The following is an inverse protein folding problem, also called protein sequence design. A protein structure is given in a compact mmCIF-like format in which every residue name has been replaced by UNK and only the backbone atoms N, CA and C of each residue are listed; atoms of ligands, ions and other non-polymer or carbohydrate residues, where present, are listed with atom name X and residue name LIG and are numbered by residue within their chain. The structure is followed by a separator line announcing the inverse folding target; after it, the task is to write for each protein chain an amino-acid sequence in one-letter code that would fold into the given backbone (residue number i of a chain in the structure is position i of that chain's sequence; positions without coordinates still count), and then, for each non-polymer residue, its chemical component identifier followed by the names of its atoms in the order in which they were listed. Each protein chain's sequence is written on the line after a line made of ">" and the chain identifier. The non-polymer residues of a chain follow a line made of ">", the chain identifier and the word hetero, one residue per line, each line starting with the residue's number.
data_IF_275944549844
#
_entry.id   IF_275944549844
#
_cell.length_a   1.000
_cell.length_b   1.000
_cell.length_c   1.000
_cell.angle_alpha   90.00
_cell.angle_beta   90.00
_cell.angle_gamma   90.00
#
_symmetry.space_group_name_H-M   'P 1'
#
loop_
_entity.id
_entity.type
_entity.pdbx_description
1 polymer ?
#
# COMPACT_ATOMS: atom_id res chain seq x y z
N UNK A 1 10.92 -20.52 13.25
CA UNK A 1 10.30 -19.44 11.93
C UNK A 1 11.68 -18.65 12.00
N UNK A 2 12.17 -19.22 10.51
CA UNK A 2 13.76 -17.89 10.63
C UNK A 2 13.58 -16.63 10.46
N UNK A 3 13.51 -16.34 11.60
CA UNK A 3 13.03 -14.63 11.96
C UNK A 3 14.23 -14.09 11.84
N UNK A 4 15.94 -14.41 11.93
CA UNK A 4 17.05 -14.07 11.34
C UNK A 4 17.27 -13.76 10.26
N UNK A 5 16.53 -14.64 9.67
CA UNK A 5 16.86 -14.86 8.34
C UNK A 5 16.21 -13.08 7.19
N UNK A 6 14.49 -13.37 8.04
CA UNK A 6 13.49 -12.33 7.22
C UNK A 6 14.42 -10.79 7.95
N UNK A 7 14.70 -11.00 8.98
CA UNK A 7 15.39 -9.88 9.54
C UNK A 7 16.68 -9.09 8.91
N UNK A 8 17.45 -9.83 8.80
CA UNK A 8 18.49 -9.62 7.91
C UNK A 8 18.15 -9.30 6.70
N UNK A 9 17.26 -10.03 5.84
CA UNK A 9 16.83 -9.83 4.30
C UNK A 9 16.08 -8.43 4.12
N UNK A 10 15.36 -8.03 5.33
CA UNK A 10 14.52 -6.86 5.14
C UNK A 10 15.66 -6.13 5.13
N UNK A 11 16.62 -5.61 6.22
CA UNK A 11 17.93 -4.62 6.42
C UNK A 11 18.72 -4.57 5.12
N UNK A 12 18.78 -5.64 4.29
CA UNK A 12 19.49 -5.65 3.35
C UNK A 12 18.64 -5.24 1.71
N UNK A 13 17.57 -5.49 1.69
CA UNK A 13 16.55 -4.67 1.05
C UNK A 13 17.06 -3.02 1.05
N UNK A 14 16.55 -2.57 2.66
CA UNK A 14 16.56 -1.49 2.52
C UNK A 14 17.84 -0.67 2.60
N UNK A 15 18.59 -1.22 2.97
CA UNK A 15 20.16 -0.75 2.65
C UNK A 15 20.62 -0.98 1.12
N UNK A 16 20.21 -1.85 0.26
CA UNK A 16 20.27 -1.69 -1.21
C UNK A 16 19.82 -0.34 -2.01
N UNK A 17 18.70 0.09 -1.14
CA UNK A 17 17.91 1.72 -1.48
C UNK A 17 18.71 2.51 -1.24
N UNK A 18 19.26 2.44 -0.27
CA UNK A 18 19.51 3.51 0.57
C UNK A 18 21.00 4.24 0.03
N UNK A 19 21.85 2.89 -0.11
CA UNK A 19 23.22 2.62 -0.57
C UNK A 19 23.02 3.46 -1.99
N UNK A 20 21.86 2.96 -2.79
CA UNK A 20 21.91 3.98 -3.93
C UNK A 20 21.48 5.10 -4.49
N UNK A 21 21.57 5.81 -2.93
CA UNK A 21 20.99 7.16 -2.93
C UNK A 21 19.90 7.63 -2.77
N UNK A 22 18.89 6.88 -2.58
CA UNK A 22 17.52 7.15 -2.60
C UNK A 22 16.82 7.15 -1.35
N UNK A 23 16.59 7.95 -1.19
CA UNK A 23 15.51 8.47 0.21
C UNK A 23 14.44 7.66 0.12
N UNK A 24 13.91 6.92 1.18
CA UNK A 24 12.77 5.93 1.41
C UNK A 24 12.12 6.66 1.81
N UNK A 25 10.63 7.13 1.39
CA UNK A 25 9.47 7.87 2.39
C UNK A 25 9.00 7.55 3.02
N UNK A 26 8.46 5.71 2.43
CA UNK A 26 7.55 4.93 3.11
C UNK A 26 8.13 3.37 2.89
N UNK A 27 7.47 2.38 3.13
CA UNK A 27 7.46 0.88 2.84
C UNK A 27 6.05 0.00 2.57
N UNK A 28 6.13 -0.91 1.59
CA UNK A 28 5.53 -1.68 1.47
C UNK A 28 5.39 -3.00 1.69
N UNK A 29 4.88 -4.04 0.82
CA UNK A 29 5.27 -4.87 0.49
C UNK A 29 4.58 -5.77 -0.92
N UNK A 30 5.28 -6.77 -1.36
CA UNK A 30 5.00 -7.36 -2.96
C UNK A 30 3.94 -8.82 -2.02
N UNK A 31 2.40 -8.63 -2.24
CA UNK A 31 1.99 -9.63 -1.89
C UNK A 31 1.70 -9.52 -0.24
N UNK A 32 1.73 -7.92 -0.52
CA UNK A 32 1.04 -7.84 1.34
C UNK A 32 1.52 -8.58 2.58
N UNK A 33 2.49 -9.04 2.32
CA UNK A 33 4.00 -9.82 3.19
C UNK A 33 3.76 -9.26 4.51
N UNK A 34 3.67 -7.86 5.00
CA UNK A 34 4.26 -6.89 6.12
C UNK A 34 3.11 -7.36 6.93
N UNK A 35 1.86 -7.73 6.76
CA UNK A 35 0.55 -8.07 7.50
C UNK A 35 0.73 -9.00 8.75
N UNK A 36 1.57 -9.98 7.73
CA UNK A 36 1.60 -11.33 8.76
C UNK A 36 2.59 -10.87 9.88
N UNK A 37 2.18 -11.49 11.17
CA UNK A 37 2.57 -11.13 12.55
C UNK A 37 4.11 -11.53 12.52
N UNK A 38 5.06 -11.96 11.88
CA UNK A 38 6.64 -12.28 11.54
C UNK A 38 6.91 -10.69 11.23
N UNK A 39 6.41 -10.49 9.84
CA UNK A 39 7.09 -8.90 9.26
C UNK A 39 6.42 -7.53 10.06
N UNK A 40 5.32 -7.87 10.51
CA UNK A 40 4.59 -6.59 11.75
C UNK A 40 5.47 -6.54 13.24
N UNK A 41 5.99 -7.90 13.73
CA UNK A 41 6.80 -7.89 14.74
C UNK A 41 8.39 -7.25 14.35
N UNK A 42 8.80 -7.47 13.44
CA UNK A 42 10.42 -7.09 12.97
C UNK A 42 10.33 -5.68 11.94
N UNK A 43 9.23 -4.87 11.33
CA UNK A 43 9.22 -4.13 11.21
C UNK A 43 9.53 -2.91 11.89
N UNK A 44 9.17 -2.44 13.13
CA UNK A 44 9.63 -1.65 13.86
C UNK A 44 11.13 -1.71 14.01
N UNK A 45 11.57 -2.72 14.73
CA UNK A 45 13.08 -2.59 14.86
C UNK A 45 13.97 -2.32 13.54
N UNK A 46 13.83 -2.88 12.73
CA UNK A 46 14.29 -2.78 11.29
C UNK A 46 13.60 -1.34 10.46
N UNK A 47 12.72 -0.72 9.98
CA UNK A 47 12.57 0.31 9.89
C UNK A 47 13.10 1.68 10.94
N UNK A 48 13.14 1.46 12.45
CA UNK A 48 13.82 2.42 13.15
C UNK A 48 15.48 2.97 12.90
N UNK A 49 16.24 1.61 12.46
CA UNK A 49 17.38 1.97 12.08
C UNK A 49 17.81 2.86 10.99
N UNK A 50 16.69 2.91 9.96
CA UNK A 50 16.67 4.04 8.49
C UNK A 50 16.04 4.81 8.67
N UNK A 51 14.86 5.19 10.02
CA UNK A 51 14.33 6.32 10.20
C UNK A 51 13.27 6.58 9.31
N UNK A 52 12.83 5.71 9.13
CA UNK A 52 11.31 4.99 8.63
C UNK A 52 10.40 5.00 8.99
N UNK A 53 9.37 5.54 9.22
CA UNK A 53 7.88 6.12 10.08
C UNK A 53 6.76 5.32 9.45
N UNK A 54 6.90 5.63 8.28
CA UNK A 54 5.61 4.97 7.54
C UNK A 54 5.33 3.73 6.57
N UNK A 55 4.50 3.12 6.56
CA UNK A 55 4.33 2.28 6.22
C UNK A 55 3.04 2.46 5.95
N UNK A 56 2.10 1.10 4.65
CA UNK A 56 1.34 1.34 3.81
C UNK A 56 0.98 0.60 4.72
N UNK A 57 -0.68 1.11 4.88
CA UNK A 57 -1.89 0.03 5.47
C UNK A 57 -2.17 -1.41 5.01
N UNK A 58 -2.70 -2.07 5.69
CA UNK A 58 -3.61 -2.81 5.00
C UNK A 58 -5.07 -3.06 4.35
N UNK A 59 -4.99 -3.17 3.11
CA UNK A 59 -6.64 -2.89 2.39
C UNK A 59 -7.94 -2.47 3.49
N UNK A 60 -7.79 -1.45 3.31
CA UNK A 60 -9.47 -1.42 3.63
C UNK A 60 -10.65 -1.17 3.29
N UNK A 61 -10.26 -0.59 1.85
CA UNK A 61 -11.56 -0.59 1.04
C UNK A 61 -11.42 -1.98 -0.53
N UNK A 62 -12.33 -2.44 -0.06
CA UNK A 62 -12.59 -3.37 -1.57
C UNK A 62 -13.63 -3.25 -2.09
N UNK A 63 -13.91 -3.78 -3.09
CA UNK A 63 -14.89 -4.04 -4.31
C UNK A 63 -16.09 -5.01 -3.69
N UNK A 64 -17.87 -4.73 -3.69
CA UNK A 64 -18.55 -5.22 -3.49
C UNK A 64 -19.09 -5.26 -1.63
N UNK A 65 -19.90 -6.03 -1.60
CA UNK A 65 -20.50 -5.82 -0.12
C UNK A 65 -19.45 -6.77 1.27
N UNK A 66 -18.73 -5.70 1.72
CA UNK A 66 -17.72 -6.75 2.78
C UNK A 66 -18.34 -7.27 4.11
N UNK A 67 -19.59 -7.84 3.80
CA UNK A 67 -20.43 -8.27 5.33
C UNK A 67 -19.94 -9.42 5.55
N UNK A 68 -19.63 -10.22 4.20
CA UNK A 68 -19.47 -12.16 4.36
C UNK A 68 -17.83 -12.90 4.59
N UNK A 69 -16.77 -11.83 4.79
CA UNK A 69 -15.58 -12.76 4.97
C UNK A 69 -14.66 -12.53 6.50
N UNK A 70 -14.21 -13.71 6.63
CA UNK A 70 -13.63 -13.89 7.85
C UNK A 70 -12.31 -12.59 7.58
N UNK A 71 -11.81 -12.36 6.64
CA UNK A 71 -11.17 -11.32 6.46
C UNK A 71 -11.18 -9.93 7.49
N UNK A 72 -12.38 -9.81 7.91
CA UNK A 72 -12.82 -8.40 7.84
C UNK A 72 -12.10 -8.09 9.76
N UNK A 73 -12.63 -9.43 10.09
CA UNK A 73 -11.99 -9.63 11.95
C UNK A 73 -10.33 -10.34 11.78
N UNK A 74 -9.93 -10.35 11.28
CA UNK A 74 -8.48 -10.37 10.65
C UNK A 74 -7.86 -9.09 10.41
N UNK A 75 -8.44 -8.95 9.22
CA UNK A 75 -8.69 -7.43 9.11
C UNK A 75 -8.09 -6.23 10.05
N UNK A 76 -8.95 -6.39 11.08
CA UNK A 76 -8.95 -5.84 12.58
C UNK A 76 -7.87 -5.43 12.96
N UNK A 77 -7.42 -6.67 13.33
CA UNK A 77 -5.61 -7.84 13.85
C UNK A 77 -4.78 -6.89 13.43
N UNK A 78 -5.02 -7.17 11.99
CA UNK A 78 -3.95 -6.26 11.33
C UNK A 78 -3.50 -5.26 10.80
N UNK A 79 -5.11 -4.39 10.70
CA UNK A 79 -5.11 -3.24 10.88
C UNK A 79 -3.98 -2.37 11.89
N UNK A 80 -4.65 -2.50 12.94
CA UNK A 80 -4.57 -2.18 14.18
C UNK A 80 -2.74 -2.17 14.26
N UNK A 81 -2.00 -3.36 14.42
CA UNK A 81 -0.66 -3.71 13.96
C UNK A 81 0.41 -2.73 13.31
N UNK A 82 -0.45 -2.30 12.23
CA UNK A 82 0.30 -1.53 11.35
C UNK A 82 0.21 -0.11 11.39
N UNK A 83 -1.21 0.53 11.81
CA UNK A 83 -1.57 1.74 12.06
C UNK A 83 -1.29 2.06 13.60
N UNK A 84 -1.09 1.55 14.80
CA UNK A 84 -0.45 1.79 15.84
C UNK A 84 1.08 1.93 16.24
N UNK A 85 1.77 1.42 15.10
CA UNK A 85 3.30 1.26 15.21
C UNK A 85 3.85 2.27 14.40
N UNK A 86 2.74 2.68 13.35
CA UNK A 86 3.95 3.51 12.08
C UNK A 86 2.30 4.42 11.31
N UNK A 87 2.75 5.09 11.14
CA UNK A 87 1.86 6.43 10.04
C UNK A 87 1.60 5.83 9.10
N UNK A 88 0.38 6.16 8.28
CA UNK A 88 -0.46 5.29 7.07
C UNK A 88 -1.24 6.35 6.65
N UNK A 89 -1.56 6.18 5.66
CA UNK A 89 -3.36 6.54 4.99
C UNK A 89 -4.12 5.92 5.80
N UNK A 90 -5.41 6.79 5.51
CA UNK A 90 -6.86 6.22 5.78
C UNK A 90 -7.26 5.76 5.18
N UNK A 91 -6.74 5.41 4.06
CA UNK A 91 -7.49 4.50 3.21
C UNK A 91 -6.89 4.01 2.01
N UNK A 92 -7.12 2.95 1.79
CA UNK A 92 -6.24 2.22 0.91
C UNK A 92 -6.60 1.41 0.15
N UNK A 93 -7.16 1.33 -1.21
CA UNK A 93 -7.72 0.12 -1.85
C UNK A 93 -6.59 -0.46 -3.43
N UNK A 94 -6.89 -1.28 -3.64
CA UNK A 94 -6.00 -1.93 -4.71
C UNK A 94 -7.16 -2.94 -4.98
N UNK A 95 -7.23 -2.70 -6.72
CA UNK A 95 -8.24 -3.71 -7.40
C UNK A 95 -7.74 -4.81 -7.46
N UNK A 96 -8.84 -6.07 -7.09
CA UNK A 96 -8.49 -7.10 -7.34
C UNK A 96 -8.25 -7.21 -8.97
N UNK A 97 -6.99 -8.05 -9.18
CA UNK A 97 -6.78 -7.95 -10.31
C UNK A 97 -7.58 -8.51 -11.98
N UNK A 98 -8.59 -8.45 -11.56
CA UNK A 98 -9.66 -8.66 -12.88
C UNK A 98 -9.21 -8.13 -13.66
N UNK A 99 -9.31 -8.33 -15.11
CA UNK A 99 -8.77 -7.93 -16.45
C UNK A 99 -9.54 -7.12 -17.08
N UNK A 100 -10.73 -6.60 -16.06
CA UNK A 100 -11.74 -5.51 -16.53
C UNK A 100 -11.24 -4.15 -16.76
N UNK A 101 -11.07 -3.70 -17.47
CA UNK A 101 -10.90 -2.03 -18.07
C UNK A 101 -11.30 -0.93 -17.09
N UNK A 102 -12.20 -1.18 -15.98
CA UNK A 102 -13.29 -0.62 -15.47
C UNK A 102 -12.88 -0.03 -14.12
N UNK A 103 -11.81 -0.65 -13.49
CA UNK A 103 -11.56 -0.62 -11.68
C UNK A 103 -10.82 0.68 -11.53
N UNK A 104 -10.98 1.68 -12.44
CA UNK A 104 -10.98 3.31 -12.07
C UNK A 104 -11.65 3.79 -11.59
N UNK A 105 -13.50 2.97 -12.41
CA UNK A 105 -14.23 3.45 -11.79
C UNK A 105 -14.84 3.31 -10.30
N UNK A 106 -14.76 2.39 -9.56
CA UNK A 106 -15.07 1.51 -8.71
C UNK A 106 -13.88 2.10 -7.52
N UNK A 107 -12.58 3.41 -7.39
CA UNK A 107 -12.33 4.08 -6.71
C UNK A 107 -13.24 4.72 -5.49
N UNK A 108 -13.25 4.33 -4.23
CA UNK A 108 -14.27 5.12 -3.66
C UNK A 108 -13.27 6.89 -3.51
N UNK A 109 -13.20 7.79 -4.42
CA UNK A 109 -13.12 9.14 -3.83
C UNK A 109 -13.80 10.27 -3.35
N UNK A 110 -15.07 9.78 -2.96
CA UNK A 110 -15.63 10.40 -1.86
C UNK A 110 -15.43 9.82 0.07
N UNK A 111 -14.61 9.40 0.08
CA UNK A 111 -13.98 9.63 1.74
C UNK A 111 -13.27 10.23 1.80
N UNK A 112 -13.39 10.39 3.26
CA UNK A 112 -12.85 12.08 3.75
C UNK A 112 -11.62 11.30 3.98
N UNK A 113 -10.17 12.38 4.18
CA UNK A 113 -8.88 11.83 4.54
C UNK A 113 -7.80 11.86 3.59
N UNK A 114 -7.26 10.89 3.48
CA UNK A 114 -5.96 10.14 2.89
C UNK A 114 -6.40 8.40 2.15
N UNK A 115 -6.25 8.69 0.78
CA UNK A 115 -6.72 7.52 0.32
C UNK A 115 -5.00 6.95 -1.04
N UNK A 116 -4.70 6.17 -0.58
CA UNK A 116 -3.58 5.26 -1.20
C UNK A 116 -4.32 4.22 -2.31
N UNK A 117 -4.49 4.53 -3.68
CA UNK A 117 -4.39 3.72 -4.80
C UNK A 117 -3.36 2.32 -5.48
N UNK A 118 -3.22 1.63 -5.05
CA UNK A 118 -2.35 0.62 -5.67
C UNK A 118 -2.39 0.09 -6.55
N UNK A 119 -1.77 -0.01 -7.93
CA UNK A 119 -1.89 -0.16 -8.96
C UNK A 119 -0.75 -0.83 -9.52
N UNK A 120 -0.30 -1.28 -11.04
CA UNK A 120 0.66 -2.36 -11.78
C UNK A 120 1.09 -1.98 -12.87
N UNK A 121 0.89 -0.86 -13.52
CA UNK A 121 1.39 0.26 -14.62
C UNK A 121 2.58 -0.53 -15.06
N UNK A 122 2.46 -0.87 -16.62
CA UNK A 122 3.69 -1.02 -16.87
C UNK A 122 3.61 -1.80 -19.02
N UNK A 123 4.69 -2.07 -19.55
CA UNK A 123 4.31 -2.45 -21.34
C UNK A 123 4.71 -3.28 -21.49
N UNK A 124 5.05 -4.54 -20.44
CA UNK A 124 5.80 -5.52 -20.72
C UNK A 124 4.53 -7.06 -20.84
N UNK A 125 3.18 -7.14 -19.87
CA UNK A 125 2.22 -7.85 -19.93
C UNK A 125 0.90 -7.01 -20.54
N UNK A 126 0.22 -7.29 -21.70
CA UNK A 126 -0.94 -6.66 -22.08
C UNK A 126 -1.97 -6.31 -20.88
N UNK A 127 -1.80 -7.23 -19.45
CA UNK A 127 -2.83 -6.44 -18.31
C UNK A 127 -2.47 -5.18 -17.73
N UNK A 128 -1.21 -5.12 -17.68
CA UNK A 128 -0.42 -4.16 -16.84
C UNK A 128 -0.05 -2.55 -18.03
N UNK A 129 -0.89 -2.89 -19.39
CA UNK A 129 -1.18 -1.73 -20.10
C UNK A 129 -2.70 -1.64 -20.13
N UNK A 130 -3.38 -2.60 -19.53
CA UNK A 130 -4.58 -2.19 -19.32
C UNK A 130 -4.60 -1.06 -17.56
N UNK A 131 -3.92 -1.41 -16.88
CA UNK A 131 -4.05 -0.74 -15.71
C UNK A 131 -2.99 0.89 -15.76
N UNK A 132 -1.77 0.76 -16.75
CA UNK A 132 -1.99 1.86 -17.25
C UNK A 132 -2.72 2.72 -17.95
N UNK A 133 -3.64 2.47 -18.54
CA UNK A 133 -4.93 2.79 -19.26
C UNK A 133 -6.12 3.36 -18.08
N UNK A 134 -6.03 2.87 -16.99
CA UNK A 134 -6.93 2.72 -15.98
C UNK A 134 -6.85 3.98 -15.02
N UNK A 135 -5.27 3.98 -14.73
CA UNK A 135 -4.72 5.20 -14.02
C UNK A 135 -4.99 6.23 -14.75
N UNK A 136 -4.88 6.51 -16.05
CA UNK A 136 -4.72 7.86 -17.01
C UNK A 136 -6.31 7.93 -16.93
N UNK A 137 -7.21 6.88 -16.98
CA UNK A 137 -9.02 7.65 -16.77
C UNK A 137 -9.00 7.83 -15.06
N UNK A 138 -7.93 7.19 -14.28
CA UNK A 138 -8.37 8.16 -12.97
C UNK A 138 -7.90 9.38 -12.74
N UNK A 139 -6.83 9.58 -13.17
CA UNK A 139 -6.46 10.73 -13.24
C UNK A 139 -7.55 12.03 -14.14
N UNK A 140 -7.93 11.49 -14.75
CA UNK A 140 -9.53 12.53 -15.30
C UNK A 140 -10.05 13.08 -14.45
N UNK A 141 -10.54 11.73 -13.76
CA UNK A 141 -11.35 11.72 -12.59
C UNK A 141 -11.18 12.25 -11.61
N UNK A 142 -9.92 12.35 -11.18
CA UNK A 142 -9.25 13.01 -9.79
C UNK A 142 -9.37 14.90 -10.24
N UNK A 143 -9.00 15.43 -11.45
CA UNK A 143 -9.07 16.76 -11.90
C UNK A 143 -10.56 17.28 -12.04
N UNK A 144 -11.57 16.29 -12.55
CA UNK A 144 -12.87 16.79 -12.73
C UNK A 144 -13.64 16.59 -11.31
N UNK A 145 -13.29 16.43 -10.17
CA UNK A 145 -13.00 16.25 -8.38
C UNK A 145 -12.52 17.59 -8.06
N UNK A 146 -11.39 17.94 -8.75
CA UNK A 146 -10.93 18.65 -7.69
C UNK A 146 -9.98 17.87 -6.94
N UNK A 147 -9.36 16.94 -6.79
CA UNK A 147 -8.73 16.24 -6.23
C UNK A 147 -7.80 16.15 -6.16
N UNK A 148 -6.37 16.88 -5.44
CA UNK A 148 -4.95 16.88 -5.89
C UNK A 148 -4.52 15.55 -5.80
N UNK A 149 -3.20 14.85 -6.17
CA UNK A 149 -2.62 13.72 -5.96
C UNK A 149 -1.70 14.33 -4.89
N UNK A 150 -1.63 13.40 -4.01
CA UNK A 150 -0.28 13.91 -2.86
C UNK A 150 1.13 12.75 -2.52
N UNK A 151 1.80 13.31 -2.81
CA UNK A 151 2.86 12.14 -1.76
C UNK A 151 3.28 11.50 -0.31
N UNK A 152 3.54 10.25 -0.38
CA UNK A 152 3.92 9.95 1.37
C UNK A 152 4.34 10.57 1.86
N UNK A 153 4.82 11.67 1.46
CA UNK A 153 5.68 12.79 2.19
C UNK A 153 4.54 13.53 3.04
N UNK A 154 3.64 13.95 2.21
CA UNK A 154 2.46 15.04 2.86
C UNK A 154 1.30 14.27 3.78
N UNK A 155 1.86 12.70 4.02
CA UNK A 155 1.20 12.77 5.13
C UNK A 155 1.93 12.96 6.40
N UNK A 156 1.41 13.32 7.40
CA UNK A 156 1.27 13.73 8.43
C UNK A 156 1.53 12.85 9.20
N UNK A 157 3.10 12.77 10.06
CA UNK A 157 3.55 11.81 11.04
C UNK A 157 2.77 12.69 12.16
#
# INVERSE_FOLDING_TARGET
>A
FPTDQIRTELRAQLQRVTDAGVTIDYVDSHKHLHKFPVFAKLLPEVLADFGIERVRRVQNQFEGPTLTRATVWLDRVWKERITTAFTSTDHFFMADGTETNDWWNRVPLDLGGSLEVGTHPGAKEAWRANEQRGLDALAVRLRDRGIVPSSWRDVAV
#
